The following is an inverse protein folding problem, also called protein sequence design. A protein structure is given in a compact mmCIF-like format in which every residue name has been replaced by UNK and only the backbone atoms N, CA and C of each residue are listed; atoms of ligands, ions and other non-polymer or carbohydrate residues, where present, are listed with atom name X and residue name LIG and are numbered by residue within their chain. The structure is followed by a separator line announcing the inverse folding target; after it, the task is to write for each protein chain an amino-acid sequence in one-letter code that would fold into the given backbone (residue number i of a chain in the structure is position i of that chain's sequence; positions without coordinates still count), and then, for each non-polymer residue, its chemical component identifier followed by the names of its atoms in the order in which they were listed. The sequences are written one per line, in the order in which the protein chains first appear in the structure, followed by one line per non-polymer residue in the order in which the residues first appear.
data_IF_587844184820
#
_entry.id   IF_587844184820
#
_cell.length_a   1.000
_cell.length_b   1.000
_cell.length_c   1.000
_cell.angle_alpha   90.00
_cell.angle_beta   90.00
_cell.angle_gamma   90.00
#
_symmetry.space_group_name_H-M   'P 1'
#
loop_
_entity.id
_entity.type
_entity.pdbx_description
1 polymer ?
#
# COMPACT_ATOMS: atom_id res chain seq x y z
N UNK A 1 9.97 -2.13 -37.25
CA UNK A 1 9.58 -3.16 -36.44
C UNK A 1 8.56 -2.56 -36.02
N UNK A 2 7.58 -3.72 -35.41
CA UNK A 2 6.26 -2.90 -34.65
C UNK A 2 6.92 -3.65 -33.52
N UNK A 3 6.57 -1.98 -32.62
CA UNK A 3 7.13 -1.97 -30.96
C UNK A 3 6.01 -3.40 -30.47
N UNK A 4 5.24 -3.95 -30.75
CA UNK A 4 4.33 -4.71 -30.11
C UNK A 4 4.14 -6.47 -30.49
N UNK A 5 5.56 -6.63 -30.60
CA UNK A 5 5.53 -8.26 -31.25
C UNK A 5 4.39 -9.02 -30.42
N UNK A 6 3.33 -9.19 -31.02
CA UNK A 6 2.37 -10.11 -30.27
C UNK A 6 2.78 -11.64 -30.97
N UNK A 7 2.57 -12.64 -30.68
CA UNK A 7 2.63 -14.09 -30.98
C UNK A 7 1.54 -15.14 -30.26
N UNK A 8 0.25 -15.36 -30.73
CA UNK A 8 -0.45 -16.21 -30.38
C UNK A 8 -0.35 -17.49 -30.91
N UNK A 9 0.09 -18.60 -29.68
CA UNK A 9 0.28 -19.83 -29.82
C UNK A 9 -1.11 -20.61 -29.83
N UNK A 10 -1.96 -21.49 -30.86
CA UNK A 10 -3.08 -21.69 -30.41
C UNK A 10 -3.18 -23.29 -30.11
N UNK A 11 -1.93 -23.97 -30.32
CA UNK A 11 -1.23 -25.04 -29.72
C UNK A 11 -1.65 -25.64 -27.99
N UNK A 12 -0.70 -24.25 -27.69
CA UNK A 12 0.09 -24.16 -26.18
C UNK A 12 -1.72 -23.28 -25.50
N UNK A 13 -2.10 -22.25 -26.39
CA UNK A 13 -2.90 -21.43 -25.48
C UNK A 13 -2.68 -20.18 -24.92
N UNK A 14 -0.98 -19.97 -25.70
CA UNK A 14 -0.29 -18.75 -24.88
C UNK A 14 -0.39 -17.38 -25.99
N UNK A 15 -0.27 -16.42 -25.23
CA UNK A 15 0.07 -15.47 -25.56
C UNK A 15 1.49 -14.92 -25.49
N UNK A 16 2.49 -14.57 -26.62
CA UNK A 16 3.85 -14.31 -25.65
C UNK A 16 4.07 -13.15 -26.64
N UNK A 17 4.32 -11.93 -25.53
CA UNK A 17 4.51 -10.91 -25.66
C UNK A 17 5.32 -10.30 -25.38
N UNK A 18 7.19 -10.30 -26.71
CA UNK A 18 8.52 -9.78 -25.84
C UNK A 18 8.48 -8.11 -25.87
N UNK A 19 9.86 -7.93 -24.95
CA UNK A 19 10.30 -6.51 -25.18
C UNK A 19 9.43 -5.41 -24.54
N UNK A 20 9.43 -4.49 -25.39
CA UNK A 20 9.05 -2.80 -24.31
C UNK A 20 7.57 -3.12 -24.36
N UNK A 21 6.57 -4.04 -25.47
CA UNK A 21 5.17 -4.18 -25.24
C UNK A 21 5.12 -5.22 -24.43
N UNK A 22 5.33 -6.06 -24.08
CA UNK A 22 5.32 -7.36 -23.04
C UNK A 22 5.63 -6.37 -21.93
N UNK A 23 6.25 -5.18 -21.37
CA UNK A 23 6.90 -4.74 -19.93
C UNK A 23 5.71 -3.63 -20.22
N UNK A 24 5.09 -3.35 -20.77
CA UNK A 24 3.96 -2.30 -20.92
C UNK A 24 2.64 -3.25 -20.44
N UNK A 25 2.55 -4.02 -20.68
CA UNK A 25 1.29 -4.88 -20.63
C UNK A 25 1.81 -5.25 -19.12
N UNK A 26 2.91 -6.26 -18.69
CA UNK A 26 2.96 -6.52 -17.49
C UNK A 26 2.98 -5.09 -16.26
N UNK A 27 3.32 -4.00 -16.98
CA UNK A 27 3.33 -3.13 -16.04
C UNK A 27 1.67 -2.27 -15.74
N UNK A 28 1.07 -2.55 -16.20
CA UNK A 28 -0.20 -1.95 -16.35
C UNK A 28 -0.80 -2.86 -15.39
N UNK A 29 -0.85 -4.38 -15.79
CA UNK A 29 -1.30 -5.09 -14.43
C UNK A 29 -1.26 -5.27 -13.33
N UNK A 30 0.16 -5.30 -13.07
CA UNK A 30 0.76 -4.82 -11.88
C UNK A 30 0.63 -3.64 -11.24
N UNK A 31 0.28 -2.79 -12.19
CA UNK A 31 0.20 -1.25 -11.54
C UNK A 31 -1.69 -1.16 -11.24
N UNK A 32 -2.24 -2.19 -11.87
CA UNK A 32 -3.66 -2.22 -11.17
C UNK A 32 -3.76 -2.61 -10.42
N UNK A 33 -2.83 -4.14 -9.99
CA UNK A 33 -3.13 -4.71 -8.62
C UNK A 33 -2.81 -4.21 -7.41
N UNK A 34 -2.05 -3.22 -7.80
CA UNK A 34 -0.82 -2.80 -6.51
C UNK A 34 -2.04 -1.15 -5.91
N UNK A 35 -2.66 -0.52 -7.08
CA UNK A 35 -3.14 0.53 -6.86
C UNK A 35 -4.91 0.67 -7.23
N UNK A 36 -4.95 -0.59 -7.49
CA UNK A 36 -6.34 -0.46 -8.01
C UNK A 36 -7.49 -0.80 -6.64
N UNK A 37 -8.63 -0.34 -6.23
CA UNK A 37 -9.36 -0.39 -5.03
C UNK A 37 -10.25 -1.66 -5.25
N UNK A 38 -10.34 -2.15 -3.84
CA UNK A 38 -9.10 -2.21 -2.61
C UNK A 38 -8.14 -1.93 -2.42
N UNK A 39 -7.45 -1.09 -2.05
CA UNK A 39 -5.99 -1.36 -1.52
C UNK A 39 -5.65 -2.17 -0.87
N UNK A 40 -4.56 -3.36 -1.32
CA UNK A 40 -3.97 -4.24 -0.66
C UNK A 40 -2.84 -4.16 0.09
N UNK A 41 -2.82 -3.99 0.99
CA UNK A 41 -1.45 -3.36 2.07
C UNK A 41 -0.22 -4.56 1.75
N UNK A 42 -0.08 -5.50 1.72
CA UNK A 42 0.13 -6.67 1.47
C UNK A 42 1.02 -6.57 -0.39
N UNK A 43 0.72 -5.66 -0.80
CA UNK A 43 0.98 -5.53 -1.91
C UNK A 43 1.74 -4.07 -2.30
N UNK A 44 1.11 -2.97 -1.40
CA UNK A 44 1.47 -1.66 -1.45
C UNK A 44 2.67 -1.74 -0.51
N UNK A 45 2.99 -2.50 0.51
CA UNK A 45 4.56 -2.36 1.44
C UNK A 45 5.70 -3.38 0.78
N UNK A 46 4.69 -4.23 -0.37
CA UNK A 46 5.89 -5.24 -0.93
C UNK A 46 7.07 -4.30 -1.46
N UNK A 47 8.19 -4.62 -0.92
CA UNK A 47 10.04 -4.25 -1.81
C UNK A 47 9.94 -4.60 -3.17
N UNK A 48 9.49 -5.98 -3.44
CA UNK A 48 9.59 -6.94 -4.44
C UNK A 48 8.81 -5.88 -5.80
N UNK A 49 7.71 -5.99 -5.33
CA UNK A 49 6.45 -5.65 -6.25
C UNK A 49 6.81 -4.14 -6.71
N UNK A 50 7.26 -3.27 -5.86
CA UNK A 50 7.78 -1.69 -6.00
C UNK A 50 9.08 -1.75 -7.13
N UNK A 51 10.03 -2.86 -6.47
CA UNK A 51 11.49 -2.81 -7.67
C UNK A 51 11.07 -3.28 -9.37
N UNK A 52 9.88 -4.53 -8.97
CA UNK A 52 9.24 -4.75 -10.09
C UNK A 52 8.51 -3.61 -11.12
N UNK A 53 7.40 -3.04 -10.61
CA UNK A 53 6.96 -1.93 -11.47
C UNK A 53 8.25 -0.34 -11.53
N UNK A 54 8.99 -0.89 -10.98
CA UNK A 54 10.34 0.64 -11.46
C UNK A 54 10.54 0.05 -12.64
N UNK A 55 11.16 -1.38 -12.71
CA UNK A 55 12.09 -1.73 -13.55
C UNK A 55 10.67 -1.99 -14.89
N UNK A 56 9.93 -2.65 -14.90
CA UNK A 56 9.08 -2.70 -15.83
C UNK A 56 8.48 -0.84 -16.78
N UNK A 57 8.35 0.00 -15.72
CA UNK A 57 8.25 1.24 -16.11
C UNK A 57 9.49 1.85 -16.62
N UNK A 58 10.58 1.41 -16.64
CA UNK A 58 11.66 1.86 -17.60
C UNK A 58 12.01 0.95 -19.07
N UNK A 59 11.27 -0.24 -18.56
CA UNK A 59 11.71 -0.90 -19.56
C UNK A 59 10.12 -0.76 -20.59
N UNK A 60 9.37 -0.25 -20.51
CA UNK A 60 8.08 0.16 -20.88
C UNK A 60 7.99 1.16 -22.26
N UNK A 61 6.97 0.78 -23.36
CA UNK A 61 7.00 2.15 -24.36
C UNK A 61 6.54 3.29 -23.43
N UNK A 62 5.59 3.66 -22.63
CA UNK A 62 5.41 4.60 -22.05
C UNK A 62 5.99 4.81 -21.12
N UNK A 63 6.76 5.65 -21.31
CA UNK A 63 7.85 6.88 -19.49
C UNK A 63 6.55 7.72 -20.23
N UNK A 64 5.35 7.47 -18.81
CA UNK A 64 4.17 8.62 -18.28
C UNK A 64 4.94 9.56 -17.63
N UNK A 65 5.19 11.19 -17.76
CA UNK A 65 5.72 11.69 -16.65
C UNK A 65 5.95 11.47 -15.28
N UNK A 66 6.70 11.28 -14.94
CA UNK A 66 6.98 11.11 -13.11
C UNK A 66 6.21 11.91 -12.49
N UNK A 67 5.20 12.76 -13.04
CA UNK A 67 5.00 13.99 -12.34
C UNK A 67 3.35 14.49 -13.08
N UNK A 68 2.46 13.90 -13.14
CA UNK A 68 1.64 13.68 -12.71
C UNK A 68 0.95 13.15 -11.24
N UNK A 69 0.61 13.85 -10.41
CA UNK A 69 0.51 13.26 -9.31
C UNK A 69 -0.76 12.58 -9.42
N UNK A 70 -0.44 10.85 -9.29
CA UNK A 70 -1.55 10.22 -9.91
C UNK A 70 -2.34 10.21 -8.34
N UNK A 71 -2.51 10.40 -7.35
CA UNK A 71 -2.91 10.03 -6.01
C UNK A 71 -3.58 11.16 -5.21
N UNK A 72 -5.01 10.99 -5.43
CA UNK A 72 -6.03 12.25 -4.75
C UNK A 72 -6.17 12.42 -3.48
N UNK A 73 -6.48 13.38 -3.00
CA UNK A 73 -6.62 13.38 -0.97
C UNK A 73 -7.66 11.98 -0.64
N UNK A 74 -8.34 11.23 -1.25
CA UNK A 74 -8.74 10.11 -0.89
C UNK A 74 -7.67 9.02 -1.08
N UNK A 75 -6.94 8.61 -1.70
CA UNK A 75 -5.82 7.69 -1.85
C UNK A 75 -4.85 8.31 -0.72
N UNK A 76 -4.27 9.44 -0.32
CA UNK A 76 -3.82 9.94 0.56
C UNK A 76 -4.06 9.42 1.94
N UNK A 77 -5.78 9.55 2.32
CA UNK A 77 -6.04 9.25 3.42
C UNK A 77 -5.95 7.35 3.87
N UNK A 78 -6.27 7.01 2.77
CA UNK A 78 -6.33 5.32 2.34
C UNK A 78 -4.75 4.91 2.34
N UNK A 79 -3.90 5.48 2.13
CA UNK A 79 -3.04 5.24 2.87
C UNK A 79 -1.80 5.46 3.86
N UNK A 80 -2.63 6.52 4.58
CA UNK A 80 -2.48 7.12 6.05
C UNK A 80 -3.39 5.74 6.57
N UNK A 81 -3.98 5.44 6.63
CA UNK A 81 -4.76 4.37 7.26
C UNK A 81 -4.25 2.71 7.04
N UNK A 82 -3.55 2.71 5.70
CA UNK A 82 -2.69 1.58 5.54
C UNK A 82 -1.59 1.36 6.45
N UNK A 83 -0.69 2.80 6.31
CA UNK A 83 0.51 2.89 7.61
C UNK A 83 0.19 2.74 8.85
N UNK A 84 -0.80 2.94 9.12
CA UNK A 84 -1.17 2.67 11.22
C UNK A 84 -1.76 1.25 11.43
N UNK A 85 -2.22 0.79 9.92
CA UNK A 85 -2.77 -1.12 9.76
C UNK A 85 -1.39 -1.34 10.08
N UNK A 86 -0.35 -1.59 9.33
CA UNK A 86 1.00 -1.94 8.96
C UNK A 86 1.80 -1.49 10.50
N UNK A 87 1.71 -0.33 10.91
CA UNK A 87 2.89 0.32 11.50
C UNK A 87 3.78 -0.64 12.48
N UNK A 88 3.05 -1.19 13.01
CA UNK A 88 3.92 -2.34 14.03
C UNK A 88 4.77 -2.78 12.86
N UNK A 89 3.83 -3.95 11.89
CA UNK A 89 5.53 -4.87 11.46
C UNK A 89 6.35 -4.17 10.47
N UNK A 90 6.23 -2.81 10.19
CA UNK A 90 7.08 -2.26 9.41
C UNK A 90 8.30 -1.29 10.53
N UNK A 91 7.70 -1.29 11.62
CA UNK A 91 8.91 -0.49 12.54
C UNK A 91 8.52 1.10 12.59
N UNK A 92 7.15 1.65 11.86
CA UNK A 92 7.07 2.72 11.21
C UNK A 92 7.36 3.52 12.75
N UNK A 93 7.04 3.59 13.80
CA UNK A 93 7.07 4.46 14.92
C UNK A 93 8.87 4.55 15.39
N UNK A 94 9.26 3.22 15.18
CA UNK A 94 11.12 3.41 15.27
C UNK A 94 11.83 4.33 14.21
N UNK A 95 10.67 4.58 13.01
CA UNK A 95 12.06 4.91 11.52
C UNK A 95 12.26 6.54 11.71
N UNK A 96 12.98 6.51 11.71
CA UNK A 96 13.39 8.45 11.40
C UNK A 96 12.68 9.24 10.29
N UNK A 97 12.61 10.28 10.43
CA UNK A 97 12.12 11.34 9.40
C UNK A 97 12.69 10.24 7.51
N UNK A 98 13.76 10.47 7.71
CA UNK A 98 13.99 9.97 6.42
C UNK A 98 13.84 8.62 5.81
N UNK A 99 13.78 7.86 7.02
CA UNK A 99 13.50 6.52 6.78
C UNK A 99 11.75 6.01 6.20
N UNK A 100 11.09 6.96 7.22
CA UNK A 100 9.63 7.36 6.70
C UNK A 100 9.51 7.82 5.34
N UNK A 101 10.16 8.35 4.71
CA UNK A 101 10.17 9.35 3.09
C UNK A 101 10.62 8.16 2.42
N UNK A 102 11.44 7.50 2.79
CA UNK A 102 12.17 6.81 1.79
C UNK A 102 11.28 5.38 1.88
N UNK A 103 10.50 5.10 2.89
CA UNK A 103 9.58 3.85 2.87
C UNK A 103 8.38 4.01 1.84
N UNK A 104 7.70 5.32 1.81
CA UNK A 104 6.82 5.86 1.32
C UNK A 104 7.20 6.45 -0.09
N UNK A 105 8.19 6.43 -0.32
CA UNK A 105 8.83 7.22 -1.84
C UNK A 105 9.13 6.17 -2.84
N UNK A 106 9.93 4.85 -1.80
CA UNK A 106 10.56 3.65 -2.51
C UNK A 106 9.63 2.51 -2.85
N UNK A 107 8.81 2.17 -1.38
CA UNK A 107 8.06 1.28 -1.71
C UNK A 107 6.19 1.51 -1.77
N UNK A 108 5.90 2.29 -1.18
CA UNK A 108 4.54 2.68 -0.89
C UNK A 108 4.08 3.21 -2.72
N UNK A 109 4.67 4.35 -2.58
CA UNK A 109 4.17 5.06 -4.07
C UNK A 109 5.11 4.29 -5.25
N UNK A 110 5.99 3.78 -5.73
CA UNK A 110 6.27 2.90 -6.33
C UNK A 110 6.08 2.53 -7.25
N UNK A 111 5.62 3.01 -8.82
CA UNK A 111 6.59 3.67 -9.73
C UNK A 111 6.36 5.04 -9.62
N UNK A 112 5.57 5.85 -8.72
CA UNK A 112 5.30 7.12 -8.57
C UNK A 112 6.18 7.81 -7.72
N UNK A 113 5.70 9.20 -7.56
CA UNK A 113 6.60 10.10 -6.27
C UNK A 113 5.10 10.58 -5.78
N UNK A 114 5.50 10.77 -4.51
CA UNK A 114 4.72 11.55 -3.70
C UNK A 114 5.44 13.13 -3.74
N UNK A 115 4.44 13.97 -3.50
CA UNK A 115 5.48 15.58 -3.32
C UNK A 115 5.37 15.59 -1.74
N UNK A 116 6.59 16.56 -1.31
CA UNK A 116 6.71 16.65 -0.19
C UNK A 116 5.34 16.90 0.81
N UNK A 117 4.49 18.19 0.17
CA UNK A 117 3.08 18.01 0.88
C UNK A 117 2.24 16.58 0.86
N UNK A 118 1.98 15.87 0.06
CA UNK A 118 1.62 14.45 0.85
C UNK A 118 2.36 14.22 1.80
N UNK A 119 3.39 13.82 1.63
CA UNK A 119 4.25 12.74 2.84
C UNK A 119 4.26 13.47 3.74
N UNK A 120 4.08 14.83 3.64
CA UNK A 120 3.77 15.23 5.18
C UNK A 120 2.17 14.98 5.54
N UNK A 121 1.18 15.08 4.93
CA UNK A 121 -0.21 14.84 4.86
C UNK A 121 -0.46 13.00 5.36
N UNK A 122 0.09 12.32 4.86
CA UNK A 122 0.22 10.58 4.84
C UNK A 122 0.78 10.41 6.73
N UNK A 123 2.03 11.50 6.98
CA UNK A 123 2.80 11.00 8.39
C UNK A 123 1.45 11.93 9.33
N UNK A 124 1.17 13.19 8.93
CA UNK A 124 0.21 13.89 10.23
C UNK A 124 -1.24 13.22 9.94
N UNK A 125 -2.04 12.64 9.12
CA UNK A 125 -2.83 12.01 9.11
C UNK A 125 -2.57 10.50 9.73
N UNK A 126 -1.73 9.91 9.50
CA UNK A 126 -1.28 8.57 10.50
C UNK A 126 -1.06 8.97 11.79
N UNK A 127 -0.65 9.92 12.52
CA UNK A 127 -0.77 10.60 13.64
C UNK A 127 -2.18 10.73 14.12
N UNK A 128 -2.54 11.75 13.24
CA UNK A 128 -4.18 12.21 13.61
C UNK A 128 -5.23 10.86 14.00
N UNK A 129 -5.17 9.76 13.37
CA UNK A 129 -6.08 8.70 13.13
C UNK A 129 -5.34 8.33 14.44
N UNK A 130 -4.38 7.64 14.63
CA UNK A 130 -3.90 7.15 16.32
C UNK A 130 -4.11 7.68 17.27
N UNK A 131 -4.02 8.95 17.25
CA UNK A 131 -4.84 10.18 18.47
C UNK A 131 -6.35 9.51 18.56
N UNK A 132 -6.74 10.08 17.50
CA UNK A 132 -8.68 9.22 17.81
C UNK A 132 -7.92 8.21 18.33
N UNK A 133 -8.12 7.21 18.03
CA UNK A 133 -7.96 5.86 18.47
C UNK A 133 -7.70 5.93 20.00
N UNK A 134 -6.62 6.62 20.31
CA UNK A 134 -6.55 6.38 21.79
C UNK A 134 -7.52 7.34 22.25
N UNK A 135 -7.78 8.72 22.01
CA UNK A 135 -8.65 9.07 22.50
C UNK A 135 -10.66 8.32 22.93
N UNK A 136 -10.40 7.38 21.57
CA UNK A 136 -11.58 6.47 21.88
C UNK A 136 -11.31 5.61 23.60
N UNK A 137 -10.22 4.94 23.10
CA UNK A 137 -9.85 4.19 24.44
C UNK A 137 -9.54 4.70 25.58
N UNK A 138 -9.63 5.99 25.91
CA UNK A 138 -9.53 6.50 27.02
C UNK A 138 -10.76 7.41 27.36
N UNK A 139 -11.82 7.33 26.54
CA UNK A 139 -13.18 7.82 26.42
C UNK A 139 -13.63 6.41 27.09
N UNK A 140 -13.22 5.25 27.13
CA UNK A 140 -13.77 4.05 27.91
C UNK A 140 -13.55 4.01 29.53
N UNK A 141 -14.49 4.25 29.97
CA UNK A 141 -14.92 4.01 31.49
C UNK A 141 -14.27 2.40 31.82
N UNK A 142 -13.44 2.59 33.07
CA UNK A 142 -12.71 1.18 33.50
C UNK A 142 -14.32 0.73 33.95
N UNK A 143 -14.11 -1.03 33.37
CA UNK A 143 -15.51 -2.27 33.99
C UNK A 143 -15.83 -1.86 35.08
N UNK A 144 -16.92 -1.77 35.43
CA UNK A 144 -17.23 -2.13 36.74
C UNK A 144 -16.87 -3.15 37.03
N UNK A 145 -16.57 -3.66 38.58
CA UNK A 145 -16.52 -4.68 38.86
C UNK A 145 -17.61 -5.89 38.77
N UNK A 146 -19.21 -5.53 38.29
CA UNK A 146 -19.80 -6.59 38.02
C UNK A 146 -19.34 -6.82 36.78
N UNK A 147 -19.40 -6.20 35.31
CA UNK A 147 -18.78 -6.25 34.20
C UNK A 147 -17.65 -7.27 34.05
N UNK A 148 -16.37 -6.51 35.13
CA UNK A 148 -15.21 -7.56 34.93
C UNK A 148 -15.42 -8.68 35.56
N UNK A 149 -16.49 -9.49 36.78
CA UNK A 149 -16.56 -10.53 37.07
C UNK A 149 -17.67 -11.19 36.17
N UNK A 150 -18.84 -10.63 35.45
CA UNK A 150 -19.22 -11.21 34.22
C UNK A 150 -18.18 -11.92 33.40
N UNK A 151 -17.27 -11.11 32.84
CA UNK A 151 -16.73 -11.40 31.56
C UNK A 151 -15.26 -12.57 32.29
N UNK A 152 -14.55 -12.30 33.26
CA UNK A 152 -14.02 -13.55 34.32
C UNK A 152 -14.70 -14.78 33.99
N UNK A 153 -16.12 -15.27 34.61
CA UNK A 153 -17.06 -16.16 34.77
C UNK A 153 -17.63 -16.94 33.55
N UNK A 154 -17.53 -15.63 32.32
CA UNK A 154 -18.19 -16.11 31.26
C UNK A 154 -17.11 -16.15 29.90
N UNK A 155 -15.65 -15.79 30.48
CA UNK A 155 -15.10 -16.14 29.21
C UNK A 155 -13.27 -16.77 29.58
N UNK A 156 -13.42 -17.68 30.52
CA UNK A 156 -12.85 -18.94 30.54
C UNK A 156 -13.15 -20.08 29.86
N UNK A 157 -12.09 -20.10 28.99
CA UNK A 157 -11.44 -21.12 28.37
C UNK A 157 -12.27 -22.10 27.92
N UNK A 158 -13.55 -22.29 27.63
CA UNK A 158 -14.46 -23.66 27.96
C UNK A 158 -14.99 -23.64 26.53
N UNK A 159 -15.28 -22.96 25.81
CA UNK A 159 -15.67 -22.39 24.52
C UNK A 159 -15.13 -22.06 23.40
N UNK A 160 -14.29 -22.53 22.78
CA UNK A 160 -13.65 -23.16 21.84
C UNK A 160 -13.27 -24.45 21.44
#
# INVERSE_FOLDING_TARGET
MSEFPVVYDLESNVVRIDGAGGATVLLNMVHAAKFGAPLNPDLIFNPGVAALLTGLKAASLRPEPLWATPFTQADIVAFAGLVLEKAGELGWWHMDHTEQVSLLQNVVAAPHRFSSAQIEMIQAEAIGQLNRMRDIIEAVPPLSEEDREWLEANLTDDNW
#
